data_IF_556054979960
#
_entry.id   IF_556054979960
#
_cell.length_a   1.000
_cell.length_b   1.000
_cell.length_c   1.000
_cell.angle_alpha   90.00
_cell.angle_beta   90.00
_cell.angle_gamma   90.00
#
_symmetry.space_group_name_H-M   'P 1'
#
loop_
_entity.id
_entity.type
_entity.pdbx_description
1 polymer ?
#
# COMPACT_ATOMS: atom_id res chain seq x y z
N UNK A 1 3.74 -13.51 35.54
CA UNK A 1 4.20 -14.91 34.65
C UNK A 1 3.12 -14.66 33.80
N UNK A 2 2.15 -14.46 33.93
CA UNK A 2 0.81 -14.94 33.16
C UNK A 2 0.73 -13.31 32.53
N UNK A 3 1.33 -12.89 32.39
CA UNK A 3 1.04 -11.24 31.83
C UNK A 3 1.03 -11.49 30.74
N UNK A 4 2.67 -12.21 30.00
CA UNK A 4 3.25 -12.71 28.74
C UNK A 4 2.39 -12.15 27.85
N UNK A 5 1.44 -13.94 28.10
CA UNK A 5 0.91 -14.31 26.77
C UNK A 5 0.22 -13.36 26.72
N UNK A 6 -0.53 -12.03 27.37
CA UNK A 6 -1.65 -11.09 26.77
C UNK A 6 -0.83 -10.15 25.98
N UNK A 7 0.19 -9.66 26.21
CA UNK A 7 1.01 -8.91 25.80
C UNK A 7 0.84 -9.10 24.36
N UNK A 8 1.55 -10.81 23.99
CA UNK A 8 2.01 -10.95 22.91
C UNK A 8 0.15 -10.87 21.65
N UNK A 9 -0.42 -11.49 22.54
CA UNK A 9 -2.28 -10.90 21.53
C UNK A 9 -2.73 -9.49 21.47
N UNK A 10 -2.22 -9.01 22.36
CA UNK A 10 -2.37 -7.47 22.02
C UNK A 10 -1.93 -6.70 21.04
N UNK A 11 -0.70 -7.34 20.72
CA UNK A 11 0.14 -6.55 19.40
C UNK A 11 0.00 -7.66 18.37
N UNK A 12 -0.38 -8.86 17.84
CA UNK A 12 -1.16 -9.48 16.84
C UNK A 12 -3.10 -8.58 16.41
N UNK A 13 -3.25 -7.80 17.41
CA UNK A 13 -4.80 -7.31 17.37
C UNK A 13 -3.97 -5.96 16.56
N UNK A 14 -3.14 -5.20 17.05
CA UNK A 14 -3.04 -4.23 16.66
C UNK A 14 -2.60 -4.18 15.03
N UNK A 15 -1.73 -5.23 14.83
CA UNK A 15 -1.13 -5.56 13.37
C UNK A 15 -2.41 -5.64 12.68
N UNK A 16 -3.05 -6.59 12.97
CA UNK A 16 -4.13 -6.87 11.88
C UNK A 16 -5.50 -5.47 11.56
N UNK A 17 -5.16 -5.00 12.81
CA UNK A 17 -6.07 -3.28 12.98
C UNK A 17 -5.01 -2.18 11.28
N UNK A 18 -4.79 -2.36 11.28
CA UNK A 18 -3.76 -1.65 10.49
C UNK A 18 -3.90 -1.89 8.92
N UNK A 19 -3.95 -0.44 7.92
CA UNK A 19 -3.85 -0.96 6.83
C UNK A 19 -3.13 -0.04 6.07
N UNK A 20 -2.13 -0.31 4.93
CA UNK A 20 -1.46 -0.06 4.37
C UNK A 20 -1.82 1.70 3.30
N UNK A 21 -3.64 1.14 2.96
CA UNK A 21 -4.12 2.32 2.28
C UNK A 21 -5.10 3.16 2.91
N UNK A 22 -4.21 4.17 3.10
CA UNK A 22 -4.58 5.96 4.16
C UNK A 22 -3.78 6.81 3.26
N UNK A 23 -4.62 7.93 3.92
CA UNK A 23 -4.34 9.39 3.06
C UNK A 23 -2.59 9.34 3.81
N UNK A 24 -1.79 8.99 4.67
CA UNK A 24 -0.60 8.93 5.10
C UNK A 24 -0.02 8.82 4.67
N UNK A 25 -0.36 7.49 4.01
CA UNK A 25 1.14 7.02 3.08
C UNK A 25 0.77 7.33 1.62
N UNK A 26 -0.52 8.25 1.37
CA UNK A 26 -0.50 8.08 -0.30
C UNK A 26 0.36 9.20 -0.17
N UNK A 27 0.15 10.24 0.99
CA UNK A 27 0.81 11.42 0.96
C UNK A 27 2.46 11.43 0.76
N UNK A 28 3.56 10.21 0.78
CA UNK A 28 3.69 9.83 0.80
C UNK A 28 4.69 9.39 -0.68
N UNK A 29 4.00 9.01 -1.42
CA UNK A 29 4.23 8.65 -2.67
C UNK A 29 4.62 10.17 -3.73
N UNK A 30 5.31 9.62 -4.67
CA UNK A 30 5.98 10.53 -5.58
C UNK A 30 6.55 10.12 -6.78
N UNK A 31 6.16 10.81 -8.02
CA UNK A 31 6.53 10.37 -9.21
C UNK A 31 8.11 9.70 -9.57
N UNK A 32 8.43 8.98 -9.87
CA UNK A 32 9.52 8.61 -10.03
C UNK A 32 9.90 7.21 -9.06
N UNK A 33 9.33 7.23 -8.18
CA UNK A 33 9.28 6.47 -7.08
C UNK A 33 10.03 4.78 -7.98
N UNK A 34 10.47 4.15 -6.95
CA UNK A 34 10.31 2.70 -7.91
C UNK A 34 9.54 2.02 -7.21
N UNK A 35 9.15 1.02 -8.06
CA UNK A 35 8.51 -0.13 -7.15
C UNK A 35 8.27 -0.51 -6.21
N UNK A 36 9.91 -0.83 -6.29
CA UNK A 36 10.33 -1.60 -4.65
C UNK A 36 9.99 -0.09 -3.46
N UNK A 37 10.51 0.99 -3.54
CA UNK A 37 9.94 1.92 -2.97
C UNK A 37 8.62 2.16 -2.16
N UNK A 38 7.24 2.02 -3.14
CA UNK A 38 6.17 1.91 -3.37
C UNK A 38 5.98 0.93 -2.21
N UNK A 39 6.51 -0.20 -2.18
CA UNK A 39 5.95 -1.39 -2.07
C UNK A 39 6.42 -1.18 -0.21
N UNK A 40 7.31 -0.77 0.02
CA UNK A 40 8.33 -0.44 1.02
C UNK A 40 6.58 0.42 2.24
N UNK A 41 5.83 1.29 1.45
CA UNK A 41 4.90 1.72 1.93
C UNK A 41 3.32 1.52 1.19
N UNK A 42 3.34 0.81 0.79
CA UNK A 42 2.20 0.16 0.62
C UNK A 42 1.97 -1.43 0.83
N UNK A 43 2.85 -2.01 0.97
CA UNK A 43 2.99 -3.32 0.85
C UNK A 43 2.84 -4.11 -0.72
N UNK A 44 2.54 -5.06 -0.91
CA UNK A 44 1.90 -5.75 -1.95
C UNK A 44 0.63 -5.43 -2.43
N UNK A 45 0.66 -4.81 -3.94
CA UNK A 45 -0.59 -4.29 -4.73
C UNK A 45 -1.42 -5.74 -4.86
N UNK A 46 -2.92 -5.44 -4.64
CA UNK A 46 -4.23 -6.92 -4.91
C UNK A 46 -4.07 -6.93 -6.20
N UNK A 47 -3.54 -5.93 -7.23
CA UNK A 47 -3.98 -6.49 -8.51
C UNK A 47 -3.10 -6.10 -9.06
N UNK A 48 -2.29 -6.43 -10.32
CA UNK A 48 -1.73 -5.40 -11.39
C UNK A 48 -1.79 -5.81 -12.74
N UNK A 49 -2.09 -5.31 -13.63
CA UNK A 49 -2.13 -5.30 -14.84
C UNK A 49 -0.78 -4.50 -15.79
N UNK A 50 -0.60 -5.08 -16.73
CA UNK A 50 0.49 -4.07 -17.70
C UNK A 50 0.22 -5.00 -18.89
N UNK A 51 1.18 -3.63 -20.13
CA UNK A 51 1.60 -4.26 -21.12
C UNK A 51 2.56 -3.10 -21.38
N UNK A 52 3.94 -3.35 -22.55
CA UNK A 52 4.08 -2.53 -23.51
C UNK A 52 5.28 -1.97 -22.24
N UNK A 53 5.71 -2.50 -21.09
CA UNK A 53 6.47 -1.67 -20.29
C UNK A 53 6.15 -0.76 -19.39
N UNK A 54 4.04 -0.73 -19.47
CA UNK A 54 3.81 0.04 -18.13
C UNK A 54 2.63 -0.90 -17.59
N UNK A 55 2.40 -0.87 -16.88
CA UNK A 55 2.34 -1.08 -15.63
C UNK A 55 0.82 0.09 -14.47
N UNK A 56 0.08 -1.01 -14.35
CA UNK A 56 -1.15 -0.43 -13.40
C UNK A 56 -1.14 -1.34 -11.93
N UNK A 57 -1.28 -1.22 -10.85
CA UNK A 57 -1.31 -1.45 -9.77
C UNK A 57 -2.50 -1.03 -9.17
N UNK A 58 -3.11 -1.85 -8.17
CA UNK A 58 -3.81 -1.23 -7.26
C UNK A 58 -3.90 -2.05 -5.63
N UNK A 59 -3.92 -0.87 -4.78
CA UNK A 59 -4.00 -1.26 -3.71
C UNK A 59 -5.36 -1.52 -2.68
N UNK A 60 -5.85 -1.93 -2.19
CA UNK A 60 -7.39 -2.04 -1.37
C UNK A 60 -8.22 -2.47 -1.95
N UNK A 61 -8.85 -1.66 -1.39
CA UNK A 61 -10.20 -2.03 -2.27
C UNK A 61 -11.25 -1.60 -2.46
N UNK A 62 -12.89 -1.37 -2.86
CA UNK A 62 -13.33 -0.97 -3.97
C UNK A 62 -13.88 0.22 -3.36
N UNK A 63 -13.53 0.82 -2.37
CA UNK A 63 -14.42 2.01 -2.00
C UNK A 63 -13.04 2.67 -0.65
N UNK A 64 -11.61 2.09 -1.17
CA UNK A 64 -10.88 2.67 -0.32
C UNK A 64 -9.26 2.18 -1.09
N UNK A 65 -9.07 2.93 -2.10
CA UNK A 65 -7.94 2.16 -2.75
C UNK A 65 -6.66 3.31 -3.52
N UNK A 66 -5.78 2.64 -3.43
CA UNK A 66 -5.01 3.20 -4.36
C UNK A 66 -4.20 2.90 -5.43
N UNK A 67 -4.42 3.84 -6.91
CA UNK A 67 -4.12 3.20 -8.18
C UNK A 67 -2.97 3.84 -8.43
N UNK A 68 -1.35 2.87 -8.83
CA UNK A 68 -0.25 3.45 -9.20
C UNK A 68 -0.05 3.26 -10.68
N UNK A 69 0.44 3.93 -11.23
CA UNK A 69 0.41 3.59 -13.11
C UNK A 69 2.06 3.91 -13.26
N UNK A 70 2.58 2.89 -13.35
CA UNK A 70 4.32 2.69 -13.66
C UNK A 70 5.12 2.75 -14.97
N UNK A 71 5.91 3.55 -15.31
CA UNK A 71 6.57 3.21 -16.76
C UNK A 71 7.91 2.21 -16.31
N UNK A 72 8.11 1.13 -16.57
CA UNK A 72 8.64 0.63 -16.16
C UNK A 72 8.85 0.30 -14.88
N UNK A 73 9.86 0.76 -13.77
CA UNK A 73 10.06 0.57 -12.48
C UNK A 73 9.59 1.65 -11.80
N UNK A 74 8.96 2.51 -12.73
CA UNK A 74 9.25 4.09 -11.95
C UNK A 74 7.62 4.66 -11.82
N UNK A 75 7.19 5.19 -10.66
CA UNK A 75 6.27 6.00 -10.67
C UNK A 75 5.59 7.20 -11.70
N UNK A 76 4.81 6.84 -12.52
CA UNK A 76 4.83 7.96 -13.75
C UNK A 76 3.56 8.93 -13.14
N UNK A 77 2.27 8.49 -12.60
CA UNK A 77 1.10 9.31 -12.16
C UNK A 77 0.33 8.19 -10.66
N UNK A 78 -0.49 8.51 -9.58
CA UNK A 78 -1.22 7.63 -8.86
C UNK A 78 -2.05 8.79 -8.54
N UNK A 79 -3.52 7.92 -8.08
CA UNK A 79 -4.70 8.30 -7.61
C UNK A 79 -4.96 7.53 -6.04
N UNK A 80 -6.10 7.91 -5.46
CA UNK A 80 -6.31 7.89 -4.24
C UNK A 80 -7.65 8.00 -4.12
N UNK A 81 -8.52 7.21 -3.31
CA UNK A 81 -9.55 7.08 -3.04
C UNK A 81 -10.27 7.04 -1.85
N UNK A 82 -11.07 7.41 -1.21
CA UNK A 82 -11.46 6.70 -0.20
C UNK A 82 -10.78 7.15 0.80
N UNK A 83 -9.55 7.93 0.90
CA UNK A 83 -8.51 7.52 1.57
C UNK A 83 -8.71 8.31 3.35
N UNK A 84 -8.57 8.06 4.41
CA UNK A 84 -8.86 8.66 5.67
C UNK A 84 -7.64 8.43 6.25
#
# INVERSE_FOLDING_TARGET
MSLRPFSLIVAVALLAACSPVTQENFAKLEAGMSRAEVEKVLGKPGECAGALGMSSCTWGQKNRFISIQFAGDKVMMFSGQGLK
#
